data_IF_360311889860
#
_entry.id   IF_360311889860
#
_cell.length_a   1.000
_cell.length_b   1.000
_cell.length_c   1.000
_cell.angle_alpha   90.00
_cell.angle_beta   90.00
_cell.angle_gamma   90.00
#
_symmetry.space_group_name_H-M   'P 1'
#
loop_
_entity.id
_entity.type
_entity.pdbx_description
1 polymer ?
#
# COMPACT_ATOMS: atom_id res chain seq x y z
N UNK A 1 11.62 30.99 -5.26
CA UNK A 1 11.26 30.19 -4.24
C UNK A 1 11.06 28.81 -4.09
N UNK A 2 11.82 28.24 -4.50
CA UNK A 2 11.77 26.63 -3.59
C UNK A 2 11.15 26.25 -2.49
N UNK A 3 10.31 25.92 -2.47
CA UNK A 3 9.67 25.35 -1.56
C UNK A 3 10.36 23.69 -1.15
N UNK A 4 11.50 24.00 0.47
CA UNK A 4 11.44 23.04 0.58
C UNK A 4 10.74 22.31 1.77
N UNK A 5 10.07 21.11 1.18
CA UNK A 5 9.43 20.46 1.87
C UNK A 5 9.96 19.87 3.13
N UNK A 6 10.12 20.47 4.09
CA UNK A 6 11.17 19.79 5.07
C UNK A 6 10.18 19.16 5.88
N UNK A 7 10.63 17.35 6.02
CA UNK A 7 9.74 16.37 6.56
C UNK A 7 10.03 17.20 7.96
N UNK A 8 8.80 17.38 8.58
CA UNK A 8 8.91 17.40 9.90
C UNK A 8 8.58 16.42 11.06
N UNK A 9 8.86 16.16 12.34
CA UNK A 9 8.73 15.20 13.09
C UNK A 9 7.20 14.90 13.42
N UNK A 10 6.46 16.11 13.50
CA UNK A 10 5.21 15.93 12.83
C UNK A 10 4.35 15.33 11.69
N UNK A 11 5.40 14.46 10.65
CA UNK A 11 4.73 14.06 9.28
C UNK A 11 5.12 12.31 10.43
N UNK A 12 6.05 12.09 11.14
CA UNK A 12 5.95 10.59 11.98
C UNK A 12 4.57 10.35 12.14
N UNK A 13 3.75 11.01 12.93
CA UNK A 13 2.74 10.91 14.35
C UNK A 13 1.49 10.70 13.29
N UNK A 14 1.63 11.32 12.03
CA UNK A 14 0.32 11.74 11.31
C UNK A 14 -0.34 10.08 11.08
N UNK A 15 -1.65 10.23 11.70
CA UNK A 15 -2.72 8.79 10.95
C UNK A 15 -3.00 8.41 9.70
N UNK A 16 -2.28 7.44 9.45
CA UNK A 16 -2.17 6.26 8.35
C UNK A 16 -3.56 6.67 7.43
N UNK A 17 -3.64 6.86 6.21
CA UNK A 17 -4.69 6.97 5.68
C UNK A 17 -4.97 5.97 4.93
N UNK A 18 -6.56 5.28 4.91
CA UNK A 18 -6.99 4.08 4.44
C UNK A 18 -6.56 3.25 3.23
N UNK A 19 -6.16 3.90 2.55
CA UNK A 19 -5.11 3.37 1.60
C UNK A 19 -3.34 2.87 1.65
N UNK A 20 -3.04 3.62 2.88
CA UNK A 20 -1.79 3.56 3.26
C UNK A 20 -1.96 2.23 4.48
N UNK A 21 -2.93 2.07 4.92
CA UNK A 21 -3.17 1.28 5.75
C UNK A 21 -3.56 0.04 4.99
N UNK A 22 -4.17 -0.28 3.51
CA UNK A 22 -4.31 -1.02 2.99
C UNK A 22 -2.41 -1.60 2.50
N UNK A 23 -1.46 -0.45 2.37
CA UNK A 23 -0.29 -1.15 1.34
C UNK A 23 0.27 -1.88 2.74
N UNK A 24 0.06 -1.24 4.04
CA UNK A 24 1.07 -1.79 4.98
C UNK A 24 0.15 -3.52 5.14
N UNK A 25 -1.30 -3.24 5.20
CA UNK A 25 -1.93 -4.90 5.51
C UNK A 25 -1.29 -6.11 4.41
N UNK A 26 -1.21 -5.04 2.69
CA UNK A 26 -0.62 -6.15 1.88
C UNK A 26 1.09 -6.58 2.27
N UNK A 27 1.42 -5.30 3.18
CA UNK A 27 3.28 -5.79 3.36
C UNK A 27 3.00 -6.97 4.33
N UNK A 28 2.40 -6.58 5.34
CA UNK A 28 2.51 -7.75 5.80
C UNK A 28 2.12 -9.13 5.66
N UNK A 29 1.33 -9.38 4.93
CA UNK A 29 0.71 -10.37 4.09
C UNK A 29 1.54 -10.77 3.03
N UNK A 30 2.33 -10.12 2.38
CA UNK A 30 3.37 -10.60 1.41
C UNK A 30 4.55 -11.21 1.82
N UNK A 31 5.11 -12.31 1.12
CA UNK A 31 5.47 -13.64 1.57
C UNK A 31 6.76 -13.47 0.58
N UNK A 32 6.84 -12.00 -0.10
CA UNK A 32 8.35 -11.98 -1.09
C UNK A 32 8.30 -12.32 -2.47
N UNK A 33 7.16 -13.32 -2.84
CA UNK A 33 7.04 -14.44 -3.79
C UNK A 33 5.42 -13.83 -4.75
N UNK A 34 4.75 -14.15 -3.86
CA UNK A 34 3.57 -14.13 -4.58
C UNK A 34 2.16 -12.84 -4.05
N UNK A 35 1.75 -12.28 -5.06
CA UNK A 35 0.72 -11.00 -4.83
C UNK A 35 -0.36 -11.87 -4.59
N UNK A 36 -0.58 -10.83 -3.30
CA UNK A 36 -1.75 -10.91 -2.66
C UNK A 36 -2.78 -10.34 -2.74
N UNK A 37 -3.97 -11.65 -2.85
CA UNK A 37 -4.89 -11.37 -3.18
C UNK A 37 -6.60 -10.05 -2.68
N UNK A 38 -7.06 -9.77 -3.20
CA UNK A 38 -7.77 -8.47 -2.51
C UNK A 38 -8.75 -9.35 -1.46
N UNK A 39 -9.36 -10.42 -1.87
CA UNK A 39 -10.11 -11.57 -1.27
C UNK A 39 -9.21 -11.80 0.43
N UNK A 40 -7.67 -12.37 0.07
CA UNK A 40 -7.23 -11.94 1.46
C UNK A 40 -6.95 -10.91 2.32
N UNK A 41 -6.96 -10.19 1.44
CA UNK A 41 -6.59 -9.07 2.56
C UNK A 41 -8.19 -8.43 2.87
N UNK A 42 -9.54 -8.68 2.25
CA UNK A 42 -10.71 -8.31 2.71
C UNK A 42 -10.72 -9.44 3.98
N UNK A 43 -10.50 -10.77 4.17
CA UNK A 43 -11.03 -11.93 4.74
C UNK A 43 -9.97 -11.60 5.94
N UNK A 44 -8.89 -11.13 6.10
CA UNK A 44 -8.28 -10.66 7.10
C UNK A 44 -8.43 -9.21 8.16
N UNK A 45 -8.99 -8.37 7.57
CA UNK A 45 -9.78 -7.12 8.39
C UNK A 45 -11.17 -7.35 8.89
N UNK A 46 -11.74 -8.44 7.91
CA UNK A 46 -12.88 -8.54 8.26
C UNK A 46 -13.97 -7.38 7.59
N UNK A 47 -13.17 -6.97 6.31
CA UNK A 47 -13.81 -6.20 5.86
C UNK A 47 -15.03 -6.33 5.08
N UNK A 48 -15.26 -5.68 3.90
CA UNK A 48 -16.65 -5.54 2.49
C UNK A 48 -15.18 -5.72 1.92
N UNK A 49 -15.12 -6.64 0.31
CA UNK A 49 -14.54 -6.68 -0.36
C UNK A 49 -14.60 -5.39 -1.35
N UNK A 50 -15.82 -4.80 -1.57
CA UNK A 50 -15.37 -3.40 -2.59
C UNK A 50 -15.36 -2.21 -2.00
N UNK A 51 -15.21 -2.25 -0.60
CA UNK A 51 -14.21 -0.92 -0.35
C UNK A 51 -12.70 -1.44 0.21
N UNK A 52 -12.36 -2.62 -0.07
CA UNK A 52 -10.78 -3.01 0.38
C UNK A 52 -10.10 -3.21 -0.88
N UNK A 53 -10.97 -3.20 -2.38
CA UNK A 53 -10.55 -3.10 -3.32
C UNK A 53 -10.65 -1.80 -3.87
N UNK A 54 -11.46 -1.06 -3.60
CA UNK A 54 -11.55 0.66 -3.40
C UNK A 54 -10.48 1.06 -3.53
N UNK A 55 -9.78 0.88 -1.91
CA UNK A 55 -8.87 1.60 -1.13
C UNK A 55 -7.75 1.07 -2.02
N UNK A 56 -7.23 0.05 -2.24
CA UNK A 56 -6.37 -0.90 -2.67
C UNK A 56 -5.85 -0.20 -3.68
N UNK A 57 -6.80 0.36 -4.96
CA UNK A 57 -6.78 0.66 -6.05
C UNK A 57 -6.34 2.32 -5.96
N UNK A 58 -6.65 3.21 -5.06
CA UNK A 58 -6.32 4.65 -4.06
C UNK A 58 -4.80 4.19 -4.08
N UNK A 59 -4.21 3.35 -3.22
CA UNK A 59 -2.95 2.61 -2.84
C UNK A 59 -2.21 2.62 -3.98
N UNK A 60 -2.57 1.89 -4.71
CA UNK A 60 -1.52 1.81 -6.37
C UNK A 60 -1.86 2.51 -6.62
N UNK A 61 -2.44 4.10 -7.54
CA UNK A 61 -2.54 5.06 -7.64
C UNK A 61 -1.35 6.17 -6.52
N UNK A 62 -1.05 5.44 -6.07
CA UNK A 62 -0.33 6.66 -4.80
C UNK A 62 1.33 6.16 -4.92
N UNK A 63 1.01 4.98 -5.61
CA UNK A 63 2.47 3.79 -6.06
C UNK A 63 2.56 3.41 -4.85
N UNK A 64 2.60 3.00 -3.87
CA UNK A 64 2.19 1.97 -2.24
C UNK A 64 2.44 0.88 -3.15
N UNK A 65 1.21 0.59 -3.71
CA UNK A 65 1.05 -1.22 -4.57
C UNK A 65 0.99 -0.98 -5.80
N UNK A 66 1.64 -2.48 -6.40
CA UNK A 66 1.46 -2.75 -7.93
C UNK A 66 0.75 -3.48 -7.93
N UNK A 67 -0.63 -3.12 -8.73
CA UNK A 67 -1.92 -4.54 -9.31
C UNK A 67 -1.47 -5.14 -10.29
N UNK A 68 -1.31 -6.12 -9.72
CA UNK A 68 -1.11 -7.21 -10.85
C UNK A 68 -2.45 -7.80 -11.52
N UNK A 69 -2.79 -7.86 -12.64
CA UNK A 69 -3.78 -8.45 -13.19
C UNK A 69 -4.27 -10.13 -13.03
N UNK A 70 -5.53 -9.89 -12.47
CA UNK A 70 -6.07 -11.02 -12.03
C UNK A 70 -4.77 -12.25 -10.97
N UNK A 71 -3.75 -11.70 -10.80
CA UNK A 71 -3.19 -12.54 -9.44
C UNK A 71 -3.26 -11.78 -8.27
N UNK A 72 -3.21 -10.04 -7.90
CA UNK A 72 -3.33 -9.91 -6.73
C UNK A 72 -2.78 -7.73 -6.55
N UNK A 73 -1.76 -7.49 -5.63
CA UNK A 73 -1.12 -7.09 -5.27
C UNK A 73 0.23 -6.88 -4.77
N UNK A 74 1.11 -6.33 -5.49
CA UNK A 74 2.76 -6.33 -4.97
C UNK A 74 3.36 -5.29 -4.12
N UNK A 75 4.06 -5.66 -3.15
CA UNK A 75 5.05 -4.44 -3.32
C UNK A 75 5.23 -3.93 -4.59
N UNK A 76 5.54 -2.27 -4.62
CA UNK A 76 6.62 -2.34 -5.40
C UNK A 76 8.02 -2.19 -5.36
N UNK A 77 8.90 -2.82 -6.17
CA UNK A 77 10.34 -3.14 -6.09
C UNK A 77 10.76 -1.59 -5.50
N UNK A 78 11.10 -1.55 -4.28
CA UNK A 78 12.40 -0.88 -3.88
C UNK A 78 13.70 -0.77 -4.15
N UNK A 79 13.87 -0.45 -4.93
CA UNK A 79 14.70 -0.41 -6.09
C UNK A 79 15.71 0.66 -4.87
N UNK A 80 16.37 -0.25 -4.20
CA UNK A 80 17.39 0.42 -3.65
C UNK A 80 18.42 1.15 -4.11
N UNK A 81 18.41 1.96 -5.22
CA UNK A 81 18.89 2.80 -6.12
C UNK A 81 19.66 3.34 -5.28
N UNK A 82 21.18 2.83 -4.85
CA UNK A 82 22.48 3.30 -5.02
C UNK A 82 22.70 4.85 -4.67
N UNK A 83 23.07 4.91 -3.66
CA UNK A 83 22.87 6.59 -3.08
C UNK A 83 24.54 6.42 -1.99
#
# INVERSE_FOLDING_TARGET
MPYLLEFTEADLDRPLTEPEKMAETVREMFDGKTPVRTKDVADRLSRIYGTVKTHLHRAGKLGLLLHVPRRGWLMPETDHANG
#
